data_IF_819197482095
#
_entry.id   IF_819197482095
#
_cell.length_a   1.000
_cell.length_b   1.000
_cell.length_c   1.000
_cell.angle_alpha   90.00
_cell.angle_beta   90.00
_cell.angle_gamma   90.00
#
_symmetry.space_group_name_H-M   'P 1'
#
loop_
_entity.id
_entity.type
_entity.pdbx_description
1 polymer ?
#
# COMPACT_ATOMS: atom_id res chain seq x y z
N UNK A 1 -11.73 8.11 22.38
CA UNK A 1 -11.22 8.99 22.39
C UNK A 1 -10.53 8.50 20.61
N UNK A 2 -11.09 9.44 19.46
CA UNK A 2 -10.05 9.15 18.37
C UNK A 2 -8.62 8.88 18.45
N UNK A 3 -8.00 8.06 17.64
CA UNK A 3 -6.87 7.90 17.70
C UNK A 3 -6.12 8.60 16.42
N UNK A 4 -4.72 9.19 16.40
CA UNK A 4 -3.76 9.46 15.63
C UNK A 4 -2.27 8.52 15.56
N UNK A 5 -2.29 7.97 14.31
CA UNK A 5 -1.09 7.21 14.25
C UNK A 5 -0.26 8.11 13.58
N UNK A 6 1.06 8.15 14.21
CA UNK A 6 2.29 8.53 13.22
C UNK A 6 3.24 7.97 13.12
N UNK A 7 3.74 8.08 11.79
CA UNK A 7 5.14 7.30 10.98
C UNK A 7 5.72 8.20 10.57
N UNK A 8 6.98 8.43 11.63
CA UNK A 8 8.30 9.90 11.24
C UNK A 8 9.07 9.01 10.17
N UNK A 9 9.63 9.37 9.28
CA UNK A 9 10.83 8.99 8.38
C UNK A 9 11.29 9.91 9.20
N UNK A 10 11.34 11.22 9.45
CA UNK A 10 12.55 12.17 10.19
C UNK A 10 12.75 11.92 11.42
N UNK A 11 14.14 11.49 12.07
CA UNK A 11 14.29 11.47 13.30
C UNK A 11 14.40 12.69 13.92
N UNK A 12 13.04 12.88 14.00
CA UNK A 12 13.26 14.63 14.64
C UNK A 12 12.42 14.64 15.58
N UNK A 13 12.66 14.46 17.15
CA UNK A 13 12.29 14.19 18.75
C UNK A 13 11.26 15.59 18.69
N UNK A 14 11.71 16.64 18.68
CA UNK A 14 11.23 18.28 18.87
C UNK A 14 10.05 18.29 18.30
N UNK A 15 10.49 18.00 16.17
CA UNK A 15 9.60 17.84 15.86
C UNK A 15 7.96 17.21 15.66
N UNK A 16 8.48 15.85 16.02
CA UNK A 16 7.54 14.92 16.47
C UNK A 16 6.63 15.27 17.87
N UNK A 17 7.14 15.53 18.62
CA UNK A 17 6.38 15.92 20.19
C UNK A 17 5.69 17.24 19.73
N UNK A 18 6.27 18.22 19.11
CA UNK A 18 5.11 19.49 18.83
C UNK A 18 4.06 18.72 17.79
N UNK A 19 4.14 18.01 17.16
CA UNK A 19 2.63 17.35 16.48
C UNK A 19 2.10 16.35 17.62
N UNK A 20 2.71 15.99 18.25
CA UNK A 20 1.91 15.30 19.18
C UNK A 20 1.08 15.99 20.56
N UNK A 21 1.56 17.33 20.99
CA UNK A 21 1.19 18.10 21.81
C UNK A 21 0.20 18.52 21.07
N UNK A 22 0.37 19.16 19.57
CA UNK A 22 -0.79 19.67 18.39
C UNK A 22 -2.12 18.54 18.36
N UNK A 23 -1.80 17.40 18.37
CA UNK A 23 -2.64 16.49 18.62
C UNK A 23 -3.61 16.29 19.44
N UNK A 24 -2.66 16.19 20.85
CA UNK A 24 -3.40 16.50 21.85
C UNK A 24 -3.93 17.67 22.74
N UNK A 25 -3.83 18.77 21.89
CA UNK A 25 -4.49 20.31 22.32
C UNK A 25 -5.63 20.31 21.81
N UNK A 26 -5.73 19.59 20.70
CA UNK A 26 -7.13 19.15 19.93
C UNK A 26 -8.14 18.34 20.14
N UNK A 27 -7.93 17.60 21.32
CA UNK A 27 -8.46 16.01 21.65
C UNK A 27 -8.46 14.95 21.66
N UNK A 28 -7.82 14.82 20.11
CA UNK A 28 -6.92 14.08 19.54
C UNK A 28 -6.15 12.66 20.84
N UNK A 29 -6.17 11.61 20.33
CA UNK A 29 -5.20 10.68 20.93
C UNK A 29 -3.94 10.44 19.97
N UNK A 30 -2.52 11.01 20.61
CA UNK A 30 -1.58 10.85 19.09
C UNK A 30 -0.61 9.39 19.79
N UNK A 31 0.00 8.95 18.96
CA UNK A 31 0.77 8.05 19.30
C UNK A 31 1.61 8.06 17.72
N UNK A 32 2.82 6.94 17.84
CA UNK A 32 3.28 6.55 16.95
C UNK A 32 4.64 5.88 16.74
N UNK A 33 5.74 6.28 15.54
CA UNK A 33 7.07 5.19 15.78
C UNK A 33 7.80 5.92 14.76
N UNK A 34 9.07 6.31 14.98
CA UNK A 34 9.99 6.50 14.18
C UNK A 34 10.30 4.96 12.86
N UNK A 35 10.25 5.61 11.73
CA UNK A 35 10.61 4.46 10.56
C UNK A 35 11.41 3.53 10.62
N UNK A 36 11.83 2.33 10.34
CA UNK A 36 12.97 1.88 10.55
C UNK A 36 12.85 1.07 8.76
N UNK A 37 13.56 1.51 8.27
CA UNK A 37 14.61 0.87 7.01
C UNK A 37 15.11 -0.39 7.12
N UNK A 38 14.24 -1.18 7.17
CA UNK A 38 14.76 -2.60 7.08
C UNK A 38 13.82 -3.52 6.14
N UNK A 39 14.34 -3.56 5.06
CA UNK A 39 13.38 -4.42 4.30
C UNK A 39 13.92 -5.65 4.65
N UNK A 40 14.57 -6.30 5.00
CA UNK A 40 15.04 -7.57 5.04
C UNK A 40 14.29 -8.07 6.15
N UNK A 41 14.41 -7.52 7.26
CA UNK A 41 13.63 -8.13 8.15
C UNK A 41 12.12 -7.59 8.14
N UNK A 42 11.84 -7.11 7.37
CA UNK A 42 9.97 -6.39 6.85
C UNK A 42 9.68 -5.61 8.08
N UNK A 43 10.75 -4.74 8.76
CA UNK A 43 10.13 -3.83 9.64
C UNK A 43 9.52 -2.41 9.59
N UNK A 44 8.94 -2.48 8.50
CA UNK A 44 7.93 -1.84 8.03
C UNK A 44 6.26 -2.28 8.39
N UNK A 45 6.43 -3.32 8.53
CA UNK A 45 5.55 -4.12 8.74
C UNK A 45 4.73 -4.04 10.26
N UNK A 46 5.77 -3.65 11.20
CA UNK A 46 5.20 -3.47 12.56
C UNK A 46 3.92 -2.56 12.89
N UNK A 47 4.29 -1.04 12.71
CA UNK A 47 3.23 -0.47 12.94
C UNK A 47 1.55 -0.80 12.05
N UNK A 48 1.43 -1.55 11.76
CA UNK A 48 0.64 -2.29 10.52
C UNK A 48 -0.95 -2.61 11.45
N UNK A 49 -0.61 -3.11 12.69
CA UNK A 49 -1.85 -3.38 13.89
C UNK A 49 -2.22 -2.15 14.25
N UNK A 50 -1.35 -1.21 14.48
CA UNK A 50 -1.93 0.21 15.41
C UNK A 50 -2.88 1.17 14.11
N UNK A 51 -2.10 1.37 12.81
CA UNK A 51 -3.19 1.57 11.97
C UNK A 51 -4.04 1.28 11.97
N UNK A 52 -4.39 -0.11 11.76
CA UNK A 52 -5.88 -0.59 11.51
C UNK A 52 -6.41 -0.65 12.45
N UNK A 53 -5.92 -0.27 13.85
CA UNK A 53 -6.79 -0.35 14.74
C UNK A 53 -7.81 0.46 14.66
N UNK A 54 -9.65 0.11 14.80
CA UNK A 54 -10.51 0.48 15.22
C UNK A 54 -10.78 2.42 15.90
N UNK A 55 -9.76 2.67 16.62
CA UNK A 55 -9.85 3.51 17.07
C UNK A 55 -8.92 4.71 16.46
N UNK A 56 -8.15 4.06 15.25
CA UNK A 56 -7.27 4.87 14.85
C UNK A 56 -8.04 5.55 13.58
N UNK A 57 -8.40 7.00 13.43
CA UNK A 57 -8.88 7.26 12.55
C UNK A 57 -8.79 7.94 11.53
N UNK A 58 -6.94 8.32 11.88
CA UNK A 58 -6.07 8.95 11.00
C UNK A 58 -4.24 8.44 10.79
N UNK A 59 -3.67 7.95 9.79
CA UNK A 59 -2.62 7.56 9.40
C UNK A 59 -1.77 8.86 9.13
N UNK A 60 -0.78 9.93 9.60
CA UNK A 60 0.33 10.49 9.33
C UNK A 60 1.02 9.92 9.14
N UNK A 61 2.16 10.89 8.10
CA UNK A 61 3.28 10.09 7.64
C UNK A 61 4.11 11.33 7.31
N UNK A 62 4.72 11.86 8.45
CA UNK A 62 6.19 13.09 8.56
C UNK A 62 7.00 12.24 7.58
N UNK A 63 7.35 13.38 6.64
CA UNK A 63 8.72 13.25 5.79
C UNK A 63 8.58 14.23 4.66
N UNK A 64 10.20 14.41 4.24
CA UNK A 64 10.38 15.55 3.08
C UNK A 64 10.32 14.92 2.29
N UNK A 65 10.64 15.29 0.96
CA UNK A 65 10.69 14.42 -0.33
C UNK A 65 11.62 13.38 -0.44
N UNK A 66 13.03 14.11 -0.48
CA UNK A 66 14.52 13.40 -0.22
C UNK A 66 14.35 12.17 0.42
N UNK A 67 13.26 11.83 1.53
CA UNK A 67 12.87 10.95 2.33
C UNK A 67 12.39 9.23 1.70
N UNK A 68 12.03 10.24 0.40
CA UNK A 68 11.30 8.67 -0.36
C UNK A 68 12.07 8.75 -1.49
N UNK A 69 12.89 9.62 -1.98
CA UNK A 69 13.92 9.48 -3.00
C UNK A 69 14.61 7.73 -2.99
N UNK A 70 14.74 7.68 -1.51
CA UNK A 70 15.30 6.24 -1.35
C UNK A 70 14.40 5.11 -1.22
N UNK A 71 14.75 4.08 -3.03
CA UNK A 71 14.02 3.22 -3.04
C UNK A 71 13.27 1.63 -1.93
N UNK A 72 14.15 1.45 -1.37
CA UNK A 72 13.35 1.06 -0.08
C UNK A 72 12.74 1.73 1.47
N UNK A 73 12.48 2.81 1.42
CA UNK A 73 11.70 3.15 1.78
C UNK A 73 10.22 3.71 1.13
N UNK A 74 10.53 3.61 0.36
CA UNK A 74 9.21 3.88 -1.00
C UNK A 74 8.48 2.65 -1.15
N UNK A 75 9.36 1.97 -1.46
CA UNK A 75 8.47 0.62 -1.52
C UNK A 75 8.03 -0.33 -0.28
N UNK A 76 8.96 -0.18 0.87
CA UNK A 76 8.31 -0.50 2.27
C UNK A 76 6.77 0.57 2.59
N UNK A 77 7.38 1.69 2.50
CA UNK A 77 6.19 2.74 3.05
C UNK A 77 4.85 1.86 1.86
N UNK A 78 5.07 1.35 0.58
CA UNK A 78 3.72 1.69 -0.45
C UNK A 78 3.17 0.10 0.42
N UNK A 79 4.43 -0.98 0.32
CA UNK A 79 3.76 -2.08 0.92
C UNK A 79 3.13 -1.74 2.19
N UNK A 80 3.32 -1.21 3.23
CA UNK A 80 2.35 -0.90 4.19
C UNK A 80 1.03 -0.21 3.82
N UNK A 81 1.21 0.90 3.36
CA UNK A 81 0.16 2.00 2.65
C UNK A 81 -1.44 0.83 2.01
N UNK A 82 -0.60 0.01 1.06
CA UNK A 82 -1.41 -1.25 0.43
C UNK A 82 -2.06 -2.09 1.55
N UNK A 83 -1.16 -2.72 2.36
CA UNK A 83 -1.48 -3.28 3.83
C UNK A 83 -2.94 -2.94 4.68
N UNK A 84 -2.78 -1.52 4.35
CA UNK A 84 -3.50 -0.57 5.31
C UNK A 84 -4.71 -0.35 4.27
N UNK A 85 -4.77 -0.42 3.41
CA UNK A 85 -6.04 0.30 2.47
C UNK A 85 -6.60 -1.21 2.38
N UNK A 86 -5.89 -2.38 2.41
CA UNK A 86 -6.73 -3.78 2.07
C UNK A 86 -7.75 -3.76 3.28
N UNK A 87 -7.41 -3.18 4.63
CA UNK A 87 -8.07 -3.13 5.91
C UNK A 87 -8.77 -2.44 6.08
N UNK A 88 -8.71 -1.26 5.64
CA UNK A 88 -9.47 0.26 5.85
C UNK A 88 -10.32 0.61 4.98
N UNK A 89 -10.11 -0.02 3.85
CA UNK A 89 -10.66 0.79 2.36
C UNK A 89 -9.89 1.85 2.01
N UNK A 90 -9.79 2.12 0.87
CA UNK A 90 -8.65 3.16 0.49
C UNK A 90 -9.28 4.35 0.02
N UNK A 91 -10.77 4.54 0.68
CA UNK A 91 -11.00 5.90 1.39
C UNK A 91 -10.13 6.22 2.24
N UNK A 92 -9.82 5.23 3.30
CA UNK A 92 -8.70 5.72 4.73
C UNK A 92 -8.24 6.86 4.76
N UNK A 93 -8.54 7.60 5.75
CA UNK A 93 -7.74 9.03 6.02
C UNK A 93 -6.22 8.59 6.36
N UNK A 94 -5.35 9.95 5.15
CA UNK A 94 -3.78 9.60 4.96
C UNK A 94 -3.48 10.67 4.79
N UNK A 95 -2.88 11.55 6.10
CA UNK A 95 -2.01 12.88 5.60
C UNK A 95 -0.81 12.88 5.77
N UNK A 96 -0.21 13.36 4.99
CA UNK A 96 1.43 13.81 4.80
C UNK A 96 1.65 15.10 5.51
N UNK A 97 2.83 15.22 6.15
CA UNK A 97 3.13 16.62 6.90
C UNK A 97 4.64 16.10 6.81
N UNK A 98 5.45 17.75 5.36
CA UNK A 98 6.55 17.88 5.31
C UNK A 98 6.72 18.87 6.10
N UNK A 99 8.47 18.18 7.09
CA UNK A 99 8.98 19.58 8.16
C UNK A 99 9.16 21.02 7.56
N UNK A 100 9.17 21.56 6.26
CA UNK A 100 9.59 22.79 5.68
C UNK A 100 8.42 22.84 4.73
N UNK A 101 8.49 22.24 3.58
CA UNK A 101 7.83 22.14 2.02
C UNK A 101 6.43 21.53 1.97
N UNK A 102 5.99 21.97 1.10
CA UNK A 102 4.93 20.85 0.59
C UNK A 102 5.64 19.94 -0.43
N UNK A 103 5.26 18.81 -0.40
CA UNK A 103 5.55 17.57 -1.77
C UNK A 103 4.91 17.55 -2.15
N UNK A 104 5.09 17.37 -4.14
CA UNK A 104 4.33 17.46 -4.88
C UNK A 104 3.26 15.82 -5.04
N UNK A 105 2.22 15.71 -5.13
CA UNK A 105 1.59 14.88 -4.82
C UNK A 105 1.88 13.39 -5.80
N UNK A 106 2.40 14.04 -7.07
CA UNK A 106 2.85 13.32 -8.36
C UNK A 106 4.26 12.14 -7.59
N UNK A 107 4.81 13.25 -6.84
CA UNK A 107 5.99 12.52 -6.37
C UNK A 107 6.39 11.11 -5.36
N UNK A 108 5.00 11.18 -4.63
CA UNK A 108 4.41 10.01 -3.60
C UNK A 108 3.62 8.60 -5.16
N UNK A 109 4.67 7.92 -4.15
CA UNK A 109 3.77 6.18 -4.68
C UNK A 109 2.44 6.09 -4.53
N UNK A 110 2.32 5.04 -5.58
CA UNK A 110 0.76 5.40 -6.24
C UNK A 110 -0.55 4.83 -4.57
N UNK A 111 0.02 3.99 -3.86
CA UNK A 111 -1.32 3.93 -2.57
C UNK A 111 -0.84 5.16 -2.07
N UNK A 112 -0.05 6.49 -2.15
CA UNK A 112 -0.05 7.41 -1.22
C UNK A 112 -0.50 8.38 -1.90
N UNK A 113 -1.13 8.16 -3.37
CA UNK A 113 -1.16 9.99 -4.11
C UNK A 113 -2.40 10.41 -3.47
N UNK A 114 -3.67 9.60 -2.69
CA UNK A 114 -4.38 10.47 -2.05
C UNK A 114 -4.43 11.25 -0.80
N UNK A 115 -3.22 10.74 -0.44
CA UNK A 115 -2.28 11.75 0.82
C UNK A 115 -2.91 13.15 1.00
N UNK A 116 -3.64 13.53 1.87
CA UNK A 116 -3.91 15.64 2.18
C UNK A 116 -2.36 16.15 2.56
N UNK A 117 -1.97 16.60 1.69
CA UNK A 117 -0.63 17.51 2.31
C UNK A 117 -0.27 18.76 2.86
N UNK A 118 0.30 18.39 4.07
CA UNK A 118 0.41 19.98 4.18
C UNK A 118 2.21 20.25 5.30
N UNK A 119 2.49 21.67 5.73
CA UNK A 119 3.46 21.48 6.21
C UNK A 119 3.19 21.13 8.02
N UNK A 120 4.64 21.47 8.49
CA UNK A 120 4.65 21.06 9.94
C UNK A 120 4.21 22.35 10.36
N UNK A 121 4.65 23.73 9.70
CA UNK A 121 4.15 24.85 10.49
C UNK A 121 2.52 25.70 9.78
N UNK A 122 1.73 24.61 9.52
CA UNK A 122 0.64 25.07 8.89
C UNK A 122 -0.15 25.31 10.26
N UNK A 123 -0.78 26.54 9.83
CA UNK A 123 -1.70 27.01 11.02
C UNK A 123 -2.97 26.10 10.98
N UNK A 124 -3.41 25.56 10.15
CA UNK A 124 -4.62 24.56 9.98
C UNK A 124 -4.16 23.02 10.29
N UNK A 125 -2.56 22.73 10.66
CA UNK A 125 -2.59 21.61 10.90
C UNK A 125 -3.62 20.81 12.28
N UNK A 126 -3.69 21.50 13.11
CA UNK A 126 -4.51 20.92 14.47
C UNK A 126 -6.07 20.78 14.03
N UNK A 127 -6.46 21.60 13.23
CA UNK A 127 -8.19 21.69 12.58
C UNK A 127 -8.15 20.46 11.64
N UNK A 128 -7.07 20.29 11.05
CA UNK A 128 -7.68 19.41 9.97
C UNK A 128 -7.42 17.82 10.35
N UNK A 129 -6.21 17.86 11.52
CA UNK A 129 -6.39 16.69 12.05
C UNK A 129 -7.37 16.27 12.52
N UNK A 130 -8.17 17.01 13.25
CA UNK A 130 -9.78 16.55 13.86
C UNK A 130 -10.50 16.57 12.66
N UNK A 131 -10.43 17.28 11.92
CA UNK A 131 -11.97 17.04 10.87
C UNK A 131 -11.43 15.39 10.17
N UNK A 132 -10.31 15.13 10.02
CA UNK A 132 -10.33 13.82 9.29
C UNK A 132 -10.46 12.97 10.17
N UNK A 133 -9.88 12.90 11.33
CA UNK A 133 -10.25 12.06 12.36
C UNK A 133 -11.74 11.76 13.21
N UNK A 134 -12.78 12.49 13.13
CA UNK A 134 -13.75 12.52 13.22
C UNK A 134 -14.63 12.68 11.67
N UNK A 135 -14.17 12.71 10.78
CA UNK A 135 -14.91 12.06 9.44
C UNK A 135 -15.03 10.77 8.79
N UNK A 136 -15.86 10.15 8.75
CA UNK A 136 -15.94 8.84 7.95
C UNK A 136 -15.28 9.03 7.03
N UNK A 137 -14.22 7.78 6.65
CA UNK A 137 -13.38 7.28 5.29
C UNK A 137 -14.92 7.26 4.44
N UNK A 138 -14.50 8.01 2.92
CA UNK A 138 -15.56 7.79 1.85
C UNK A 138 -15.27 6.11 1.64
N UNK A 139 -16.13 5.90 1.20
CA UNK A 139 -16.32 4.13 0.70
C UNK A 139 -15.94 4.49 -0.93
N UNK A 140 -15.21 3.74 -1.31
CA UNK A 140 -14.22 3.78 -2.59
C UNK A 140 -14.66 2.50 -3.06
N UNK A 141 -15.34 2.38 -4.21
CA UNK A 141 -15.92 0.94 -4.79
C UNK A 141 -14.78 0.66 -5.87
N UNK A 142 -14.18 -0.45 -5.83
CA UNK A 142 -13.18 -0.76 -6.23
C UNK A 142 -13.83 -2.29 -7.18
N UNK A 143 -12.81 -2.26 -8.27
CA UNK A 143 -13.05 -3.44 -9.10
C UNK A 143 -12.57 -4.76 -8.79
N UNK A 144 -11.00 -4.46 -8.03
CA UNK A 144 -10.20 -5.32 -7.67
C UNK A 144 -10.32 -5.39 -6.20
N UNK A 145 -9.45 -6.32 -5.62
CA UNK A 145 -9.30 -6.76 -4.22
C UNK A 145 -7.50 -6.19 -4.37
N UNK A 146 -6.57 -5.64 -3.55
CA UNK A 146 -5.26 -5.91 -3.81
C UNK A 146 -4.86 -5.60 -2.36
N UNK A 147 -3.76 -6.77 -1.49
CA UNK A 147 -3.29 -6.80 -0.28
C UNK A 147 -1.76 -7.33 -0.46
N UNK A 148 -1.17 -6.59 0.57
CA UNK A 148 0.17 -7.58 0.86
C UNK A 148 0.34 -8.51 1.98
N UNK A 149 0.56 -10.03 1.99
CA UNK A 149 1.30 -10.70 3.10
C UNK A 149 2.60 -10.70 3.09
N UNK A 150 3.53 -10.50 4.38
CA UNK A 150 4.67 -10.46 3.83
C UNK A 150 5.06 -11.24 5.33
N UNK A 151 6.03 -12.07 5.25
CA UNK A 151 6.36 -12.61 6.76
C UNK A 151 7.92 -13.18 6.58
N UNK A 152 8.86 -12.65 7.65
CA UNK A 152 10.24 -12.74 7.17
C UNK A 152 10.91 -14.10 6.47
N UNK A 153 9.81 -15.58 6.96
CA UNK A 153 10.28 -16.83 6.47
C UNK A 153 10.06 -16.71 4.78
N UNK A 154 8.81 -16.09 4.83
CA UNK A 154 7.86 -16.68 3.46
C UNK A 154 8.00 -15.62 1.91
N UNK A 155 8.77 -14.46 2.52
CA UNK A 155 8.99 -13.49 1.42
C UNK A 155 7.50 -12.12 1.54
N UNK A 156 7.57 -11.62 0.52
CA UNK A 156 6.48 -10.08 0.47
C UNK A 156 5.91 -10.79 -0.81
N UNK A 157 4.17 -11.29 -0.57
CA UNK A 157 3.52 -11.92 -1.15
C UNK A 157 2.40 -10.78 -1.72
N UNK A 158 1.95 -10.60 -3.10
CA UNK A 158 0.75 -9.99 -3.61
C UNK A 158 -0.27 -10.73 -3.66
N UNK A 159 -1.15 -10.45 -3.21
CA UNK A 159 -2.52 -10.53 -3.32
C UNK A 159 -3.52 -10.00 -4.27
N UNK A 160 -3.81 -10.25 -5.69
CA UNK A 160 -5.03 -9.54 -6.78
C UNK A 160 -6.14 -10.34 -6.45
N UNK A 161 -7.05 -10.12 -7.16
CA UNK A 161 -8.77 -10.27 -7.06
C UNK A 161 -9.69 -9.77 -7.61
N UNK A 162 -10.90 -10.37 -7.93
CA UNK A 162 -11.77 -9.45 -8.25
C UNK A 162 -12.12 -8.92 -7.28
N UNK A 163 -13.04 -7.66 -7.16
CA UNK A 163 -14.05 -7.16 -6.06
C UNK A 163 -15.09 -7.62 -5.62
N UNK A 164 -15.69 -7.54 -4.53
CA UNK A 164 -17.16 -8.28 -4.64
C UNK A 164 -17.98 -8.02 -5.35
N UNK A 165 -19.17 -9.16 -5.50
CA UNK A 165 -19.71 -9.19 -7.01
C UNK A 165 -19.25 -9.27 -8.28
N UNK A 166 -17.59 -9.39 -8.61
CA UNK A 166 -16.79 -9.14 -9.98
C UNK A 166 -16.51 -10.65 -10.00
N UNK A 167 -16.34 -11.00 -11.13
CA UNK A 167 -15.39 -12.19 -11.70
C UNK A 167 -14.42 -11.93 -12.89
N UNK A 168 -13.29 -12.61 -13.37
CA UNK A 168 -12.02 -12.86 -13.40
C UNK A 168 -11.83 -14.32 -13.97
N UNK A 169 -11.69 -13.84 -15.24
CA UNK A 169 -11.18 -15.40 -16.34
C UNK A 169 -9.84 -15.43 -16.35
N UNK A 170 -9.15 -15.95 -15.29
CA UNK A 170 -7.81 -16.15 -15.34
C UNK A 170 -7.57 -14.43 -14.22
N UNK A 171 -6.04 -14.70 -14.13
CA UNK A 171 -5.44 -13.73 -13.43
C UNK A 171 -3.52 -13.21 -14.02
N UNK A 172 -3.55 -12.04 -14.00
CA UNK A 172 -2.18 -11.95 -14.19
C UNK A 172 -1.39 -10.76 -13.40
N UNK A 173 -0.27 -10.98 -12.67
CA UNK A 173 0.69 -10.11 -12.23
C UNK A 173 1.97 -9.96 -12.99
N UNK A 174 1.95 -8.84 -13.18
CA UNK A 174 3.91 -8.15 -13.54
C UNK A 174 4.49 -7.50 -13.05
N UNK A 175 5.74 -7.44 -12.84
CA UNK A 175 6.47 -6.86 -11.96
C UNK A 175 7.55 -5.95 -12.94
N UNK A 176 7.74 -4.72 -12.72
CA UNK A 176 9.22 -3.77 -13.03
C UNK A 176 10.28 -3.83 -12.63
N UNK A 177 11.19 -4.95 -12.66
CA UNK A 177 12.18 -5.35 -11.92
C UNK A 177 11.85 -6.28 -10.43
N UNK A 178 12.77 -6.65 -10.17
CA UNK A 178 12.22 -7.84 -8.97
C UNK A 178 12.35 -9.47 -9.90
N UNK A 179 12.22 -10.28 -9.34
CA UNK A 179 11.99 -11.66 -9.30
C UNK A 179 10.26 -12.59 -8.89
N UNK A 180 9.92 -12.40 -9.81
CA UNK A 180 8.51 -13.63 -9.27
C UNK A 180 9.11 -14.83 -9.41
N UNK A 181 9.48 -15.54 -8.11
CA UNK A 181 9.32 -16.73 -8.12
C UNK A 181 8.80 -18.06 -7.39
N UNK A 182 7.29 -16.98 -7.01
CA UNK A 182 6.49 -18.10 -6.84
C UNK A 182 4.68 -17.49 -7.28
N UNK A 183 3.95 -18.56 -7.31
CA UNK A 183 2.61 -18.22 -7.50
C UNK A 183 1.61 -19.08 -6.74
N UNK A 184 0.04 -18.52 -6.65
CA UNK A 184 -1.24 -19.51 -6.51
C UNK A 184 -2.09 -18.94 -6.30
N UNK A 185 -3.57 -20.20 -6.64
CA UNK A 185 -4.32 -19.10 -6.32
C UNK A 185 -5.10 -19.78 -5.25
N UNK A 186 -5.63 -20.02 -4.35
CA UNK A 186 -7.03 -19.95 -3.38
C UNK A 186 -7.66 -19.02 -2.87
N UNK A 187 -8.09 -18.76 -1.56
CA UNK A 187 -8.95 -18.15 -0.71
C UNK A 187 -8.74 -16.79 -0.92
N UNK A 188 -9.45 -15.91 -1.06
CA UNK A 188 -9.07 -14.83 -0.63
C UNK A 188 -8.68 -14.14 0.74
N UNK A 189 -7.79 -13.54 0.80
CA UNK A 189 -7.18 -13.28 2.30
C UNK A 189 -6.38 -13.89 2.83
N UNK A 190 -5.51 -14.72 2.46
CA UNK A 190 -5.15 -15.58 3.50
C UNK A 190 -3.81 -16.61 2.03
N UNK A 191 -2.45 -16.17 2.57
CA UNK A 191 -1.96 -17.36 1.72
C UNK A 191 -1.82 -18.50 2.07
N UNK A 192 -2.29 -19.29 0.35
CA UNK A 192 -2.88 -20.51 0.20
C UNK A 192 -1.56 -21.46 0.38
N UNK A 193 -2.69 -22.78 1.10
CA UNK A 193 -1.54 -23.53 1.93
C UNK A 193 -1.72 -24.79 0.32
N UNK A 194 -2.69 -24.48 -0.33
CA UNK A 194 -3.01 -25.82 -1.77
C UNK A 194 -3.29 -24.52 -2.75
N UNK A 195 -2.49 -24.88 -3.95
CA UNK A 195 -3.03 -24.11 -5.13
C UNK A 195 -3.14 -25.34 -6.43
N UNK A 196 -4.09 -25.11 -6.71
CA UNK A 196 -4.72 -25.25 -8.15
C UNK A 196 -4.30 -24.30 -9.27
N UNK A 197 -3.73 -24.16 -10.17
CA UNK A 197 -3.31 -23.90 -11.53
C UNK A 197 -3.35 -23.79 -12.33
N UNK A 198 -4.52 -23.36 -13.03
CA UNK A 198 -5.15 -23.49 -14.61
C UNK A 198 -4.59 -22.75 -15.50
N UNK A 199 -3.35 -23.67 -16.49
CA UNK A 199 -3.26 -23.30 -17.52
C UNK A 199 -1.88 -22.17 -16.76
N UNK A 200 -0.88 -22.25 -16.11
CA UNK A 200 0.27 -21.70 -15.83
C UNK A 200 1.06 -20.96 -16.65
N UNK A 201 1.21 -19.53 -16.41
CA UNK A 201 2.39 -19.42 -17.99
C UNK A 201 3.31 -18.23 -16.50
N UNK A 202 4.43 -18.74 -17.02
CA UNK A 202 5.45 -17.83 -16.08
C UNK A 202 6.27 -17.21 -17.24
N UNK A 203 7.10 -15.62 -16.59
CA UNK A 203 8.11 -14.81 -17.86
C UNK A 203 7.79 -14.44 -19.04
N UNK A 204 6.37 -13.91 -18.91
CA UNK A 204 5.29 -13.46 -19.85
C UNK A 204 6.08 -12.06 -20.10
N UNK A 205 6.55 -11.57 -21.23
CA UNK A 205 6.92 -9.89 -21.45
C UNK A 205 5.57 -9.16 -21.80
N UNK A 206 5.52 -7.86 -21.33
CA UNK A 206 4.87 -7.20 -21.37
C UNK A 206 5.28 -5.40 -21.15
N UNK A 207 4.88 -4.80 -22.35
CA UNK A 207 5.45 -3.68 -21.79
C UNK A 207 4.38 -2.17 -22.35
N UNK A 208 4.25 -1.52 -20.96
CA UNK A 208 3.05 -0.29 -20.72
C UNK A 208 3.98 0.88 -20.96
N UNK A 209 3.71 1.60 -21.99
CA UNK A 209 4.85 2.80 -22.69
C UNK A 209 6.53 2.18 -22.85
N UNK A 210 7.45 2.90 -21.73
CA UNK A 210 8.17 2.61 -22.03
C UNK A 210 8.68 1.97 -20.88
N UNK A 211 7.89 1.36 -19.97
CA UNK A 211 8.19 0.12 -18.86
C UNK A 211 8.26 -1.02 -19.55
N UNK A 212 9.23 -2.21 -19.22
CA UNK A 212 8.74 -3.42 -19.32
C UNK A 212 8.69 -4.30 -17.99
N UNK A 213 7.73 -5.44 -18.44
CA UNK A 213 7.41 -6.25 -16.62
C UNK A 213 6.92 -7.16 -17.03
N UNK A 214 8.09 -8.33 -15.65
CA UNK A 214 8.07 -9.68 -16.63
C UNK A 214 6.62 -10.23 -15.55
N UNK A 215 5.86 -11.03 -16.38
CA UNK A 215 4.35 -11.55 -15.66
C UNK A 215 4.50 -13.28 -15.67
N UNK A 216 3.80 -13.49 -14.39
CA UNK A 216 3.08 -14.70 -14.79
C UNK A 216 1.62 -14.53 -14.59
N UNK A 217 0.71 -15.29 -14.83
CA UNK A 217 -0.75 -15.64 -15.43
C UNK A 217 -1.12 -16.93 -15.17
N UNK A 218 -2.47 -17.20 -14.73
CA UNK A 218 -2.97 -18.25 -14.71
C UNK A 218 -4.24 -18.02 -15.32
N UNK A 219 -5.19 -18.62 -15.59
CA UNK A 219 -6.43 -18.98 -16.41
C UNK A 219 -7.43 -19.49 -15.07
N UNK A 220 -7.34 -19.89 -14.06
CA UNK A 220 -7.98 -19.92 -12.78
C UNK A 220 -9.47 -18.86 -13.34
N UNK A 221 -10.72 -19.59 -12.95
CA UNK A 221 -11.96 -18.34 -13.05
C UNK A 221 -11.88 -18.08 -11.44
N UNK A 222 -11.95 -16.91 -11.50
CA UNK A 222 -11.86 -16.42 -9.92
C UNK A 222 -12.94 -15.19 -9.59
N UNK A 223 -13.34 -15.44 -8.10
CA UNK A 223 -14.65 -15.12 -7.78
C UNK A 223 -13.91 -14.12 -7.06
N UNK A 224 -15.36 -13.58 -5.98
CA UNK A 224 -15.06 -12.64 -4.64
C UNK A 224 -14.44 -13.33 -3.66
N UNK A 225 -14.49 -15.17 -3.92
CA UNK A 225 -13.58 -15.93 -2.62
C UNK A 225 -12.56 -16.34 -2.81
N UNK A 226 -12.05 -15.77 -4.35
CA UNK A 226 -10.74 -16.64 -4.75
C UNK A 226 -9.79 -15.36 -5.31
N UNK A 227 -8.49 -15.41 -4.88
CA UNK A 227 -7.10 -14.51 -5.13
C UNK A 227 -6.30 -15.54 -5.88
N UNK A 228 -5.69 -14.55 -6.52
CA UNK A 228 -4.11 -15.13 -7.56
C UNK A 228 -2.60 -14.07 -6.36
N UNK A 229 -2.09 -15.12 -6.26
CA UNK A 229 -1.10 -15.14 -5.11
C UNK A 229 0.26 -14.77 -5.88
N UNK A 230 0.96 -14.20 -5.88
CA UNK A 230 2.54 -14.04 -6.36
C UNK A 230 3.40 -13.24 -5.15
N UNK A 231 4.62 -14.01 -5.37
CA UNK A 231 6.18 -13.71 -4.33
C UNK A 231 6.55 -13.06 -5.51
N UNK A 232 6.93 -11.65 -4.98
CA UNK A 232 8.28 -11.00 -5.61
C UNK A 232 9.16 -10.90 -4.40
N UNK A 233 10.57 -11.18 -5.51
CA UNK A 233 11.66 -10.90 -4.58
C UNK A 233 12.21 -10.07 -5.09
N UNK A 234 13.15 -8.91 -4.25
CA UNK A 234 14.15 -7.80 -4.32
C UNK A 234 12.93 -6.84 -4.54
N UNK A 235 13.40 -5.18 -4.73
CA UNK A 235 12.11 -3.98 -4.99
C UNK A 235 12.02 -4.05 -6.31
N UNK A 236 10.80 -4.25 -6.51
CA UNK A 236 10.05 -4.06 -7.57
C UNK A 236 10.27 -2.13 -8.04
N UNK A 237 9.96 -1.49 -9.08
CA UNK A 237 9.59 -0.23 -9.19
C UNK A 237 8.20 -0.07 -9.14
N UNK A 238 7.38 -0.98 -9.73
CA UNK A 238 6.35 -1.43 -9.22
C UNK A 238 5.57 -2.63 -10.15
N UNK A 239 4.00 -2.87 -9.87
CA UNK A 239 3.42 -4.06 -10.75
C UNK A 239 2.74 -3.65 -10.98
N UNK A 240 1.64 -4.25 -12.18
CA UNK A 240 1.09 -4.00 -12.92
C UNK A 240 -0.12 -5.72 -12.91
N UNK A 241 -1.07 -5.59 -12.81
CA UNK A 241 -2.14 -6.70 -12.34
C UNK A 241 -3.80 -6.50 -13.02
N UNK A 242 -4.28 -7.63 -13.11
CA UNK A 242 -5.65 -7.76 -13.73
C UNK A 242 -6.16 -9.08 -14.33
N UNK A 243 -7.51 -9.41 -14.72
CA UNK A 243 -7.45 -10.69 -15.19
C UNK A 243 -6.93 -11.19 -16.78
N UNK A 244 -6.73 -11.86 -16.65
CA UNK A 244 -5.71 -12.84 -18.04
C UNK A 244 -6.36 -12.24 -19.31
N UNK A 245 -5.94 -11.97 -20.10
CA UNK A 245 -6.47 -11.07 -21.56
C UNK A 245 -5.33 -12.22 -22.60
N UNK A 246 -5.60 -12.94 -23.93
CA UNK A 246 -4.65 -13.00 -25.04
C UNK A 246 -5.37 -11.62 -25.56
N UNK A 247 -6.25 -10.70 -25.74
CA UNK A 247 -6.28 -9.64 -26.49
C UNK A 247 -4.70 -8.51 -26.22
N UNK A 248 -4.67 -8.29 -27.76
CA UNK A 248 -3.72 -6.75 -27.47
C UNK A 248 -4.70 -5.72 -26.96
N UNK A 249 -4.28 -4.99 -26.13
CA UNK A 249 -4.95 -3.75 -25.42
C UNK A 249 -5.77 -4.29 -24.38
N UNK A 250 -5.10 -5.54 -23.32
CA UNK A 250 -5.99 -5.52 -21.90
C UNK A 250 -5.82 -4.59 -20.98
N UNK A 251 -6.68 -4.13 -20.05
CA UNK A 251 -7.26 -3.24 -19.46
C UNK A 251 -6.47 -3.86 -18.02
N UNK A 252 -5.66 -3.11 -17.37
CA UNK A 252 -4.32 -3.36 -16.33
C UNK A 252 -4.65 -2.52 -15.49
N UNK A 253 -4.36 -2.77 -13.83
CA UNK A 253 -3.96 -1.57 -12.88
C UNK A 253 -2.51 -1.89 -12.95
N UNK A 254 -2.08 -0.41 -12.35
CA UNK A 254 -0.58 -0.32 -12.32
C UNK A 254 -0.40 0.33 -10.67
N UNK A 255 0.65 -0.22 -10.54
CA UNK A 255 0.98 0.55 -8.63
C UNK A 255 2.35 0.79 -9.24
N UNK A 256 2.63 2.20 -9.22
CA UNK A 256 4.00 2.49 -8.81
C UNK A 256 4.34 2.36 -7.80
N UNK A 257 5.37 1.69 -7.04
CA UNK A 257 6.46 2.04 -5.97
C UNK A 257 7.38 3.38 -5.64
#
# INVERSE_FOLDING_TARGET
MKKVWITSLVRDKDLVSKILSTIKKYGLKGDGHFWVDDLQHMAWLSPKENIIAPETNLWVIMGAEKDIEKDSVRYGLSLLALSVQAKRGHGFHIMWISPEKEIPQKSLPTPLRGAEMLTASSASLGAKMVARANTPPPAIDMEYRLDVHANPGLGVWIEVGPARGHKWKGAMVGANGGEIDAHGVGSAGELPRKAVLEYPMQGLKLELGNDQYTAWAVQNFLTEDLSYYIRIKDIPKGILFGPYSEEKGAEVHVIRF
#
